data_IF_153593181709
#
_entry.id   IF_153593181709
#
_cell.length_a   1.000
_cell.length_b   1.000
_cell.length_c   1.000
_cell.angle_alpha   90.00
_cell.angle_beta   90.00
_cell.angle_gamma   90.00
#
_symmetry.space_group_name_H-M   'P 1'
#
loop_
_entity.id
_entity.type
_entity.pdbx_description
1 polymer ?
#
# COMPACT_ATOMS: atom_id res chain seq x y z
N UNK A 1 80.28 -44.52 -1.57
CA UNK A 1 78.91 -44.17 -2.29
C UNK A 1 78.74 -43.26 -0.58
N UNK A 2 77.55 -42.51 -1.34
CA UNK A 2 76.91 -40.96 -0.73
C UNK A 2 76.31 -41.77 0.96
N UNK A 3 76.90 -41.05 1.78
CA UNK A 3 76.06 -39.69 2.65
C UNK A 3 74.64 -40.05 3.40
N UNK A 4 75.09 -40.50 4.74
CA UNK A 4 73.74 -39.85 5.89
C UNK A 4 73.93 -40.51 7.22
N UNK A 5 74.83 -39.20 8.15
CA UNK A 5 74.66 -37.95 8.56
C UNK A 5 73.20 -37.78 9.19
N UNK A 6 73.11 -37.29 10.64
CA UNK A 6 73.80 -37.42 11.78
C UNK A 6 72.82 -37.01 12.91
N UNK A 7 73.20 -37.75 14.41
CA UNK A 7 72.70 -37.21 15.47
C UNK A 7 72.13 -36.25 15.69
N UNK A 8 71.14 -35.93 16.86
CA UNK A 8 71.21 -34.95 17.75
C UNK A 8 69.93 -35.42 18.77
N UNK A 9 70.02 -35.30 20.10
CA UNK A 9 69.34 -34.85 21.48
C UNK A 9 69.46 -33.45 21.55
N UNK A 10 68.87 -33.04 22.08
CA UNK A 10 68.27 -31.71 22.76
C UNK A 10 66.99 -31.42 23.59
N UNK A 11 67.22 -31.17 24.75
CA UNK A 11 66.59 -30.85 26.10
C UNK A 11 65.52 -29.99 25.73
N UNK A 12 64.09 -30.00 26.77
CA UNK A 12 63.28 -28.97 26.86
C UNK A 12 63.47 -28.10 27.58
N UNK A 13 62.44 -27.36 27.63
CA UNK A 13 61.88 -26.67 28.46
C UNK A 13 60.67 -26.21 28.19
N UNK A 14 59.60 -25.88 29.29
CA UNK A 14 58.14 -25.30 29.04
C UNK A 14 58.14 -23.82 29.40
N UNK A 15 57.25 -23.20 28.30
CA UNK A 15 56.71 -22.07 28.60
C UNK A 15 55.12 -21.91 27.88
N UNK A 16 54.06 -21.82 29.19
CA UNK A 16 52.96 -21.01 28.59
C UNK A 16 52.99 -20.18 27.87
N UNK A 17 51.87 -20.38 26.14
CA UNK A 17 51.03 -19.48 25.61
C UNK A 17 49.58 -19.63 25.87
N UNK A 18 49.07 -18.50 25.79
CA UNK A 18 47.38 -17.81 26.23
C UNK A 18 46.45 -18.52 24.89
N UNK A 19 45.39 -18.49 25.09
CA UNK A 19 44.37 -18.60 24.65
C UNK A 19 44.42 -18.22 23.29
N UNK A 20 43.16 -18.89 22.67
CA UNK A 20 41.39 -18.41 21.96
C UNK A 20 40.91 -19.76 22.24
N UNK A 21 40.04 -19.21 23.06
CA UNK A 21 38.97 -20.17 23.04
C UNK A 21 37.94 -19.26 22.21
N UNK A 22 37.63 -19.91 21.19
CA UNK A 22 36.99 -19.30 20.22
C UNK A 22 35.36 -18.94 20.79
N UNK A 23 35.14 -17.94 21.26
CA UNK A 23 33.50 -17.26 21.48
C UNK A 23 32.76 -17.67 20.58
N UNK A 24 32.30 -18.99 20.52
CA UNK A 24 31.18 -18.66 19.28
C UNK A 24 30.37 -17.69 19.77
N UNK A 25 30.21 -16.84 19.46
CA UNK A 25 29.21 -15.95 19.42
C UNK A 25 27.81 -16.23 19.69
N UNK A 26 27.16 -17.06 20.75
CA UNK A 26 26.23 -17.29 21.32
C UNK A 26 24.88 -16.25 20.61
N UNK A 27 24.26 -16.79 19.83
CA UNK A 27 23.11 -16.78 20.08
C UNK A 27 22.05 -16.68 20.84
N UNK A 28 22.39 -15.14 21.80
CA UNK A 28 21.77 -14.73 22.42
C UNK A 28 20.51 -14.31 21.52
N UNK A 29 19.87 -15.43 21.80
CA UNK A 29 17.64 -14.88 21.93
C UNK A 29 17.73 -14.10 22.91
N UNK A 30 18.43 -12.82 22.64
CA UNK A 30 17.18 -11.70 22.77
C UNK A 30 16.07 -11.96 22.27
N UNK A 31 15.31 -12.82 22.95
CA UNK A 31 13.59 -12.72 22.56
C UNK A 31 13.48 -11.01 23.08
N UNK A 32 13.47 -10.24 22.37
CA UNK A 32 13.11 -8.49 22.64
C UNK A 32 11.67 -9.08 22.98
N UNK A 33 10.49 -8.83 23.66
CA UNK A 33 9.51 -9.36 24.58
C UNK A 33 8.97 -8.55 23.00
N UNK A 34 8.03 -9.27 22.52
CA UNK A 34 6.76 -8.88 21.16
C UNK A 34 6.85 -7.33 21.36
N UNK A 35 5.84 -6.93 22.51
CA UNK A 35 5.99 -5.42 22.44
C UNK A 35 7.38 -4.32 21.98
N UNK A 36 8.32 -4.61 22.24
CA UNK A 36 9.46 -3.63 21.85
C UNK A 36 9.56 -4.22 20.11
N UNK A 37 9.40 -5.45 20.03
CA UNK A 37 9.58 -5.69 18.10
C UNK A 37 8.81 -4.86 17.27
N UNK A 38 7.30 -4.82 17.96
CA UNK A 38 6.23 -3.93 17.74
C UNK A 38 6.61 -2.60 17.34
N UNK A 39 6.75 -1.62 18.71
CA UNK A 39 7.41 -1.09 18.63
C UNK A 39 8.70 0.01 17.07
N UNK A 40 9.20 -1.29 17.47
CA UNK A 40 10.62 -1.12 16.20
C UNK A 40 10.04 -1.19 15.09
N UNK A 41 8.70 -1.98 14.58
CA UNK A 41 8.02 -1.96 13.37
C UNK A 41 7.20 -0.94 13.17
N UNK A 42 6.55 -0.22 14.07
CA UNK A 42 5.90 1.52 13.86
C UNK A 42 7.00 2.51 13.75
N UNK A 43 8.21 2.52 14.31
CA UNK A 43 8.97 3.05 14.46
C UNK A 43 9.62 3.12 12.79
N UNK A 44 10.27 1.83 12.43
CA UNK A 44 10.42 1.87 11.15
C UNK A 44 9.54 2.04 9.59
N UNK A 45 8.14 1.84 9.85
CA UNK A 45 7.22 2.58 9.15
C UNK A 45 7.03 4.05 9.12
N UNK A 46 7.02 4.72 10.17
CA UNK A 46 7.11 6.30 10.23
C UNK A 46 8.17 6.65 9.71
N UNK A 47 9.27 6.10 9.41
CA UNK A 47 10.79 6.39 9.26
C UNK A 47 10.92 5.83 7.75
N UNK A 48 9.89 5.13 7.00
CA UNK A 48 9.68 5.32 5.98
C UNK A 48 8.97 6.10 4.90
N UNK A 49 7.66 6.28 5.92
CA UNK A 49 6.72 7.87 5.48
C UNK A 49 7.72 8.83 5.30
N UNK A 50 8.39 9.29 5.91
CA UNK A 50 9.45 10.19 6.22
C UNK A 50 10.42 10.23 4.91
N UNK A 51 10.94 9.39 4.72
CA UNK A 51 11.97 9.18 3.55
C UNK A 51 11.24 9.21 2.56
N UNK A 52 9.90 8.44 2.08
CA UNK A 52 9.04 8.61 1.16
C UNK A 52 8.75 10.01 0.95
N UNK A 53 8.29 11.13 1.89
CA UNK A 53 7.98 12.09 1.60
C UNK A 53 9.04 13.14 1.17
N UNK A 54 10.14 12.70 1.35
CA UNK A 54 12.05 13.54 0.82
C UNK A 54 12.16 13.16 -0.44
N UNK A 55 11.56 12.24 -1.03
CA UNK A 55 11.66 11.63 -1.97
C UNK A 55 13.24 10.98 -2.12
N UNK A 56 13.89 10.39 -0.86
CA UNK A 56 14.32 9.42 -0.60
C UNK A 56 14.24 7.79 -0.73
N UNK A 57 13.72 7.52 -1.85
CA UNK A 57 13.28 6.29 -2.49
C UNK A 57 14.20 4.97 -1.89
N UNK A 58 15.98 5.35 -1.79
CA UNK A 58 16.33 4.00 -1.39
C UNK A 58 15.95 3.64 0.02
N UNK A 59 16.50 5.03 0.75
CA UNK A 59 16.25 4.80 2.34
C UNK A 59 15.09 4.16 2.38
N UNK A 60 13.98 4.66 1.70
CA UNK A 60 12.21 3.90 2.30
C UNK A 60 12.54 2.83 1.73
N UNK A 61 12.73 2.31 0.38
CA UNK A 61 12.82 0.87 0.45
C UNK A 61 13.76 0.09 1.58
N UNK A 62 14.79 0.44 2.05
CA UNK A 62 15.64 0.15 2.39
C UNK A 62 15.10 -0.54 4.04
N UNK A 63 14.52 0.79 4.83
CA UNK A 63 13.85 0.62 5.75
C UNK A 63 12.20 -0.14 5.76
N UNK A 64 12.08 -0.42 4.97
CA UNK A 64 10.60 -1.22 4.34
C UNK A 64 10.93 -2.72 4.60
N UNK A 65 12.14 -2.93 3.60
CA UNK A 65 12.61 -4.06 3.51
C UNK A 65 13.12 -4.98 5.24
N UNK A 66 13.56 -3.64 6.30
CA UNK A 66 13.83 -4.01 7.72
C UNK A 66 12.31 -3.82 8.44
N UNK A 67 11.24 -3.32 7.73
CA UNK A 67 10.27 -3.30 8.54
C UNK A 67 9.37 -4.94 8.19
N UNK A 68 9.50 -4.90 7.13
CA UNK A 68 8.82 -6.43 6.31
C UNK A 68 10.20 -7.47 7.81
N UNK A 69 11.29 -7.28 7.37
CA UNK A 69 11.92 -8.71 8.23
C UNK A 69 11.24 -8.92 9.55
N UNK A 70 11.21 -7.25 10.50
CA UNK A 70 10.96 -7.64 11.59
C UNK A 70 9.28 -7.84 11.75
N UNK A 71 8.79 -7.72 10.72
CA UNK A 71 7.01 -8.16 11.02
C UNK A 71 7.14 -9.87 11.02
N UNK A 72 7.86 -9.90 9.99
CA UNK A 72 7.76 -11.72 9.74
C UNK A 72 8.23 -12.43 10.55
N UNK A 73 9.66 -11.76 11.36
CA UNK A 73 10.41 -12.71 12.59
C UNK A 73 9.18 -12.47 13.70
N UNK A 74 8.48 -11.37 13.90
CA UNK A 74 8.19 -10.58 15.56
C UNK A 74 6.59 -12.14 15.20
N UNK A 75 5.74 -11.73 14.06
CA UNK A 75 4.53 -12.17 13.95
C UNK A 75 4.07 -13.06 12.91
N UNK A 76 5.20 -13.44 12.51
CA UNK A 76 4.99 -14.47 11.12
C UNK A 76 4.25 -14.37 10.06
N UNK A 77 5.08 -15.03 9.23
CA UNK A 77 4.59 -14.38 7.22
C UNK A 77 3.26 -14.26 7.58
N UNK A 78 2.32 -14.83 7.71
CA UNK A 78 0.91 -14.65 7.49
C UNK A 78 0.10 -13.60 8.18
N UNK A 79 0.93 -12.69 9.15
CA UNK A 79 0.47 -12.18 9.77
C UNK A 79 0.04 -10.63 8.84
N UNK A 80 -0.68 -9.71 9.57
CA UNK A 80 -1.44 -8.49 8.65
C UNK A 80 -0.55 -7.51 8.50
N UNK A 81 0.03 -7.77 9.74
CA UNK A 81 1.38 -6.40 9.72
C UNK A 81 2.62 -6.49 8.68
N UNK A 82 2.86 -8.02 8.29
CA UNK A 82 3.82 -8.18 7.18
C UNK A 82 2.69 -8.06 5.90
N UNK A 83 1.85 -8.32 5.34
CA UNK A 83 1.02 -7.50 4.73
C UNK A 83 1.15 -5.91 4.22
N UNK A 84 0.94 -5.12 5.78
CA UNK A 84 1.12 -4.03 5.68
C UNK A 84 2.64 -3.52 4.98
N UNK A 85 3.61 -4.30 5.52
CA UNK A 85 4.64 -3.73 5.26
C UNK A 85 4.94 -3.89 3.47
N UNK A 86 4.32 -4.95 3.08
CA UNK A 86 4.61 -5.32 1.70
C UNK A 86 3.69 -4.78 1.10
N UNK A 87 2.76 -4.31 1.33
CA UNK A 87 1.65 -2.80 0.96
C UNK A 87 2.21 -1.58 0.80
N UNK A 88 3.57 -1.54 1.81
CA UNK A 88 4.20 -0.11 1.53
C UNK A 88 5.77 -0.13 0.97
N UNK A 89 5.48 -0.98 0.58
CA UNK A 89 7.17 -1.71 -0.68
C UNK A 89 6.42 -1.33 -1.81
N UNK A 90 5.33 -1.89 -2.03
CA UNK A 90 4.64 -1.98 -3.39
C UNK A 90 4.12 -0.63 -3.54
N UNK A 91 3.87 0.33 -2.76
CA UNK A 91 3.93 1.77 -2.91
C UNK A 91 5.15 2.29 -3.19
N UNK A 92 6.14 1.90 -2.96
CA UNK A 92 7.31 2.86 -3.20
C UNK A 92 7.39 2.15 -4.48
N UNK A 93 7.88 0.72 -5.19
CA UNK A 93 8.28 0.19 -6.19
C UNK A 93 7.39 0.97 -7.17
N UNK A 94 5.59 0.93 -7.52
CA UNK A 94 5.19 1.85 -8.01
C UNK A 94 5.71 3.11 -8.35
N UNK A 95 6.11 3.99 -6.98
CA UNK A 95 6.35 5.41 -7.47
C UNK A 95 7.40 5.13 -7.85
N UNK A 96 8.56 4.45 -8.27
CA UNK A 96 9.58 4.11 -9.00
C UNK A 96 9.57 3.73 -10.57
N UNK A 97 8.03 3.23 -11.17
CA UNK A 97 8.11 3.18 -12.02
C UNK A 97 7.94 1.11 -12.37
N UNK A 98 8.38 0.66 -10.85
CA UNK A 98 8.82 -0.66 -10.57
C UNK A 98 7.50 -1.78 -10.81
N UNK A 99 6.40 -1.48 -12.12
CA UNK A 99 5.23 -2.40 -12.11
C UNK A 99 5.63 -3.64 -11.66
N UNK A 100 6.00 -4.38 -12.13
CA UNK A 100 5.84 -5.94 -12.00
C UNK A 100 6.07 -6.20 -10.67
N UNK A 101 7.02 -5.36 -9.79
CA UNK A 101 7.45 -5.39 -8.79
C UNK A 101 6.91 -5.14 -7.40
N UNK A 102 5.84 -4.26 -7.62
CA UNK A 102 4.97 -3.56 -7.23
C UNK A 102 3.64 -4.48 -7.02
N UNK A 103 2.79 -5.06 -8.10
CA UNK A 103 2.29 -5.98 -8.40
C UNK A 103 2.38 -7.02 -7.21
N UNK A 104 3.52 -7.46 -7.66
CA UNK A 104 3.96 -9.26 -6.82
C UNK A 104 3.50 -8.54 -5.67
N UNK A 105 4.13 -7.52 -4.44
CA UNK A 105 3.80 -6.96 -3.47
C UNK A 105 2.28 -7.09 -3.36
N UNK A 106 1.56 -5.67 -3.44
CA UNK A 106 0.44 -6.30 -3.74
C UNK A 106 -0.39 -7.38 -3.53
N UNK A 107 0.15 -8.28 -4.47
CA UNK A 107 -0.71 -9.54 -4.44
C UNK A 107 -0.53 -10.28 -3.16
N UNK A 108 1.00 -10.30 -2.60
CA UNK A 108 1.37 -10.98 -1.52
C UNK A 108 0.63 -10.36 -0.42
N UNK A 109 0.64 -9.60 0.16
CA UNK A 109 -0.05 -8.52 1.17
C UNK A 109 -1.94 -9.01 1.10
N UNK A 110 -2.41 -8.64 -0.01
CA UNK A 110 -3.69 -8.75 -0.42
C UNK A 110 -4.10 -10.71 0.02
N UNK A 111 -3.37 -11.62 -0.54
CA UNK A 111 -2.98 -12.78 -0.16
C UNK A 111 -3.40 -13.08 1.24
N UNK A 112 -2.06 -12.62 2.06
CA UNK A 112 -1.88 -12.48 3.43
C UNK A 112 -3.14 -11.89 4.22
N UNK A 113 -3.91 -11.07 3.66
CA UNK A 113 -4.84 -10.08 4.30
C UNK A 113 -6.78 -11.20 4.37
N UNK A 114 -6.67 -11.61 2.80
CA UNK A 114 -7.73 -12.45 2.52
C UNK A 114 -7.20 -14.00 3.38
N UNK A 115 -6.54 -14.64 3.78
CA UNK A 115 -6.20 -15.65 4.76
C UNK A 115 -6.46 -15.30 6.15
N UNK A 116 -5.87 -13.90 6.63
CA UNK A 116 -6.00 -13.72 8.02
C UNK A 116 -6.96 -13.26 8.67
N UNK A 117 -8.11 -12.28 7.66
CA UNK A 117 -9.49 -11.43 7.86
C UNK A 117 -10.49 -11.98 6.85
N UNK A 118 -10.47 -12.93 6.36
CA UNK A 118 -11.53 -13.33 5.45
C UNK A 118 -11.62 -12.09 4.48
N UNK A 119 -12.18 -12.95 3.00
CA UNK A 119 -12.39 -12.10 1.50
C UNK A 119 -13.36 -11.32 1.81
N UNK A 120 -14.20 -11.29 2.67
CA UNK A 120 -15.39 -10.02 2.40
C UNK A 120 -14.60 -9.41 3.89
N UNK A 121 -13.14 -9.01 4.25
CA UNK A 121 -13.98 -8.01 5.43
C UNK A 121 -13.42 -6.79 4.79
N UNK A 122 -14.17 -5.66 5.02
CA UNK A 122 -13.81 -4.18 4.63
C UNK A 122 -12.50 -3.86 4.93
N UNK A 123 -11.62 -4.26 5.74
CA UNK A 123 -10.57 -3.93 6.13
C UNK A 123 -9.35 -4.57 5.08
N UNK A 124 -9.64 -4.59 4.04
CA UNK A 124 -8.70 -5.61 2.56
C UNK A 124 -8.65 -4.51 2.12
N UNK A 125 -9.87 -3.09 1.85
CA UNK A 125 -10.28 -2.69 0.88
C UNK A 125 -8.87 -1.44 0.54
N UNK A 126 -8.32 -0.91 1.42
CA UNK A 126 -7.00 -0.83 0.83
C UNK A 126 -5.85 -1.38 -0.04
N UNK A 127 -6.11 -2.65 0.60
CA UNK A 127 -4.91 -3.19 -0.18
C UNK A 127 -5.55 -3.54 -1.56
N UNK A 128 -6.95 -3.48 -1.84
CA UNK A 128 -7.51 -4.16 -3.15
C UNK A 128 -7.79 -3.13 -3.93
N UNK A 129 -8.16 -1.54 -3.17
CA UNK A 129 -8.11 -0.49 -3.88
C UNK A 129 -6.47 0.01 -4.42
N UNK A 130 -5.21 -0.36 -3.68
CA UNK A 130 -4.22 0.05 -4.29
C UNK A 130 -3.80 -1.22 -5.35
N UNK A 131 -4.11 -2.02 -5.58
CA UNK A 131 -3.77 -3.44 -6.52
C UNK A 131 -4.58 -2.88 -7.85
N UNK A 132 -5.62 -2.38 -7.52
CA UNK A 132 -6.90 -2.15 -8.54
C UNK A 132 -6.28 -0.57 -9.26
N UNK A 133 -5.67 0.17 -8.55
CA UNK A 133 -4.99 1.27 -9.04
C UNK A 133 -3.93 1.38 -9.66
N UNK A 134 -2.97 0.16 -9.20
CA UNK A 134 -2.15 -0.40 -10.34
C UNK A 134 -2.19 -0.82 -11.63
N UNK A 135 -3.09 -1.76 -11.72
CA UNK A 135 -4.04 -2.23 -13.11
C UNK A 135 -4.30 -0.73 -13.70
N UNK A 136 -5.16 -0.16 -13.11
CA UNK A 136 -6.26 0.91 -13.92
C UNK A 136 -4.91 2.07 -14.69
N UNK A 137 -3.17 2.14 -13.42
CA UNK A 137 -2.46 3.47 -14.12
C UNK A 137 -1.86 2.40 -15.53
N UNK A 138 -1.93 1.21 -15.57
CA UNK A 138 -1.45 0.41 -16.67
C UNK A 138 -2.36 0.15 -17.81
N UNK A 139 -3.40 0.84 -17.51
CA UNK A 139 -4.39 0.59 -18.92
C UNK A 139 -5.02 -0.98 -18.62
N UNK A 140 -4.91 -1.63 -17.67
CA UNK A 140 -5.44 -3.07 -17.24
C UNK A 140 -6.53 -2.71 -16.59
N UNK A 141 -7.49 -2.35 -17.22
CA UNK A 141 -8.77 -1.95 -17.12
C UNK A 141 -9.79 -3.20 -16.61
N UNK A 142 -10.11 -4.20 -17.35
CA UNK A 142 -10.29 -5.51 -16.74
C UNK A 142 -10.23 -5.92 -15.46
N UNK A 143 -8.68 -5.98 -14.99
CA UNK A 143 -8.37 -6.67 -13.81
C UNK A 143 -8.67 -5.27 -12.80
N UNK A 144 -8.45 -3.92 -12.88
CA UNK A 144 -8.73 -3.28 -12.21
C UNK A 144 -10.79 -3.28 -11.92
N UNK A 145 -11.41 -3.32 -13.04
CA UNK A 145 -13.06 -3.35 -13.28
C UNK A 145 -13.65 -4.53 -12.00
N UNK A 146 -12.88 -5.61 -12.13
CA UNK A 146 -13.01 -6.88 -11.50
C UNK A 146 -12.52 -6.53 -9.88
N UNK A 147 -11.70 -5.73 -9.70
CA UNK A 147 -11.43 -5.49 -8.12
C UNK A 147 -12.22 -4.53 -7.48
N UNK A 148 -12.26 -3.24 -8.28
CA UNK A 148 -13.37 -1.96 -8.04
C UNK A 148 -14.80 -2.24 -7.79
N UNK A 149 -15.28 -3.50 -8.57
CA UNK A 149 -16.80 -4.14 -8.87
C UNK A 149 -16.93 -5.33 -7.13
N UNK A 150 -15.65 -5.63 -7.10
CA UNK A 150 -15.54 -6.41 -5.65
C UNK A 150 -15.06 -5.90 -4.10
N UNK A 151 -14.85 -4.83 -4.53
CA UNK A 151 -14.84 -4.01 -3.37
C UNK A 151 -16.06 -3.03 -2.59
N UNK A 152 -16.68 -2.61 -3.78
CA UNK A 152 -18.20 -2.08 -4.11
C UNK A 152 -19.36 -3.23 -3.33
N UNK A 153 -19.46 -4.55 -4.59
CA UNK A 153 -20.14 -5.02 -3.67
C UNK A 153 -20.17 -5.62 -1.89
N UNK A 154 -18.83 -5.59 -1.56
CA UNK A 154 -18.89 -6.10 -0.54
C UNK A 154 -19.13 -4.71 0.80
N UNK A 155 -18.21 -3.46 0.53
CA UNK A 155 -19.08 -2.24 1.09
C UNK A 155 -20.49 -2.09 0.80
N UNK A 156 -21.28 -2.20 0.06
CA UNK A 156 -22.38 -2.25 -0.03
C UNK A 156 -23.34 -3.27 0.31
N UNK A 157 -22.59 -4.71 1.23
CA UNK A 157 -22.97 -5.30 1.83
C UNK A 157 -22.95 -5.26 3.50
N UNK A 158 -21.88 -4.80 3.62
CA UNK A 158 -21.57 -4.61 5.39
C UNK A 158 -21.85 -3.11 5.54
N UNK A 159 -21.99 -2.28 4.52
CA UNK A 159 -22.48 -0.84 4.79
C UNK A 159 -23.85 -0.55 4.43
N UNK A 160 -24.34 0.95 4.84
CA UNK A 160 -24.95 1.20 4.56
C UNK A 160 -25.05 1.74 2.76
N UNK A 161 -26.13 1.23 1.73
CA UNK A 161 -25.44 2.01 0.93
C UNK A 161 -25.70 3.54 0.33
N UNK A 162 -25.38 4.39 1.23
CA UNK A 162 -25.25 5.38 1.80
C UNK A 162 -23.65 6.04 1.69
N UNK A 163 -23.26 5.03 3.28
CA UNK A 163 -22.29 5.03 3.38
C UNK A 163 -20.64 5.84 2.85
N UNK A 164 -20.17 6.95 3.52
CA UNK A 164 -18.81 7.26 2.63
C UNK A 164 -18.03 6.74 1.55
N UNK A 165 -17.61 5.16 2.41
CA UNK A 165 -16.86 4.47 1.62
C UNK A 165 -17.59 3.58 0.66
N UNK A 166 -19.11 3.70 0.03
CA UNK A 166 -19.23 2.99 -1.18
C UNK A 166 -19.36 4.06 -2.11
N UNK A 167 -19.75 5.40 -1.18
CA UNK A 167 -19.53 6.51 -2.25
C UNK A 167 -17.73 6.95 -3.05
N UNK A 168 -16.90 6.57 -2.30
CA UNK A 168 -15.38 6.11 -2.37
C UNK A 168 -15.44 4.90 -3.81
N UNK A 169 -15.89 3.45 -3.32
CA UNK A 169 -15.75 2.78 -4.39
C UNK A 169 -16.60 3.33 -5.40
N UNK A 170 -17.71 3.61 -5.59
CA UNK A 170 -18.67 3.77 -6.91
C UNK A 170 -17.63 4.90 -7.66
N UNK A 171 -17.14 6.04 -7.00
CA UNK A 171 -16.47 6.77 -7.58
C UNK A 171 -15.11 6.30 -8.37
N UNK A 172 -14.31 5.69 -7.86
CA UNK A 172 -13.34 4.96 -8.54
C UNK A 172 -13.52 4.47 -9.88
N UNK A 173 -15.17 3.10 -9.45
CA UNK A 173 -15.23 2.60 -10.26
C UNK A 173 -15.70 3.40 -11.63
N UNK A 174 -16.54 4.63 -11.78
CA UNK A 174 -16.68 5.55 -12.44
C UNK A 174 -15.51 6.46 -13.11
N UNK A 175 -14.57 6.38 -12.54
CA UNK A 175 -13.75 7.00 -13.09
C UNK A 175 -12.87 5.69 -14.12
N UNK A 176 -12.79 4.49 -13.54
CA UNK A 176 -12.31 3.36 -14.76
C UNK A 176 -12.79 3.75 -16.00
N UNK A 177 -14.41 3.68 -15.53
CA UNK A 177 -15.97 3.80 -16.92
C UNK A 177 -15.52 5.37 -17.68
N UNK A 178 -14.90 6.34 -17.31
CA UNK A 178 -14.46 7.60 -17.80
C UNK A 178 -13.21 7.30 -18.77
N UNK A 179 -12.33 6.54 -17.98
CA UNK A 179 -10.97 6.54 -18.84
C UNK A 179 -10.80 5.75 -19.60
N UNK A 180 -12.23 4.45 -20.01
CA UNK A 180 -12.39 3.32 -20.83
C UNK A 180 -13.78 4.20 -21.72
N UNK A 181 -14.04 5.96 -22.13
CA UNK A 181 -15.02 5.99 -22.35
C UNK A 181 -16.31 5.49 -22.33
N UNK A 182 -16.64 4.75 -21.24
CA UNK A 182 -17.63 4.33 -21.32
C UNK A 182 -19.01 5.13 -20.30
N UNK A 183 -18.98 6.56 -20.86
CA UNK A 183 -19.76 7.35 -20.02
C UNK A 183 -21.24 7.48 -19.65
N UNK A 184 -21.90 6.33 -20.05
CA UNK A 184 -23.52 6.56 -19.73
C UNK A 184 -23.02 5.57 -18.46
N UNK A 185 -22.23 4.53 -18.41
CA UNK A 185 -22.09 3.63 -16.91
C UNK A 185 -20.78 4.45 -16.16
N UNK A 186 -20.09 5.76 -16.17
CA UNK A 186 -19.58 6.53 -15.46
C UNK A 186 -20.54 7.67 -14.95
N UNK A 187 -21.48 8.19 -15.86
CA UNK A 187 -22.47 8.99 -15.50
C UNK A 187 -23.57 8.65 -14.55
N UNK A 188 -23.79 7.38 -14.88
CA UNK A 188 -24.77 7.06 -13.52
C UNK A 188 -24.04 6.52 -12.22
N UNK A 189 -22.51 6.34 -12.06
CA UNK A 189 -22.32 6.01 -10.60
C UNK A 189 -21.86 6.97 -10.32
N UNK A 190 -21.26 8.10 -11.41
CA UNK A 190 -21.18 9.90 -10.23
C UNK A 190 -22.04 10.37 -9.88
N UNK A 191 -23.36 9.97 -10.72
CA UNK A 191 -24.97 10.94 -10.23
C UNK A 191 -24.92 10.00 -8.63
N UNK A 192 -24.90 8.89 -8.37
CA UNK A 192 -24.75 8.12 -7.29
C UNK A 192 -23.78 8.57 -6.00
N UNK A 193 -22.86 8.72 -6.44
CA UNK A 193 -21.82 9.78 -5.70
C UNK A 193 -22.34 10.63 -5.14
N UNK A 194 -22.30 11.47 -5.92
CA UNK A 194 -23.13 12.75 -5.52
C UNK A 194 -24.00 12.69 -4.55
N UNK A 195 -25.34 12.11 -5.08
CA UNK A 195 -26.57 11.83 -3.92
C UNK A 195 -26.08 11.59 -2.64
N UNK A 196 -25.30 10.44 -2.65
CA UNK A 196 -24.51 10.37 -1.12
C UNK A 196 -23.51 11.42 -0.49
N UNK A 197 -23.08 11.86 -1.29
CA UNK A 197 -21.86 12.86 -0.42
C UNK A 197 -22.50 13.70 -0.46
N UNK A 198 -23.71 14.72 -0.86
CA UNK A 198 -24.54 15.88 -0.54
C UNK A 198 -25.74 15.54 0.54
N UNK A 199 -25.91 14.20 0.77
CA UNK A 199 -26.53 13.70 1.91
C UNK A 199 -25.97 13.72 2.87
N UNK A 200 -24.51 13.23 3.32
CA UNK A 200 -23.80 12.80 4.20
C UNK A 200 -23.05 14.00 4.64
N UNK A 201 -22.38 14.46 3.74
CA UNK A 201 -21.68 15.59 3.96
C UNK A 201 -22.14 17.24 4.15
N UNK A 202 -22.78 16.84 3.25
CA UNK A 202 -23.98 18.43 3.17
C UNK A 202 -23.54 19.10 1.32
N UNK A 203 -24.22 19.71 0.82
CA UNK A 203 -24.21 20.08 -0.51
C UNK A 203 -23.10 21.18 -1.11
N UNK A 204 -22.39 21.62 -0.03
CA UNK A 204 -21.06 22.52 -0.21
C UNK A 204 -19.96 22.00 0.35
N UNK A 205 -20.06 20.50 0.80
CA UNK A 205 -18.94 20.17 1.13
C UNK A 205 -17.40 20.00 -0.22
N UNK A 206 -16.51 19.76 -0.06
CA UNK A 206 -15.31 20.08 -1.27
C UNK A 206 -15.40 18.66 -1.87
N UNK A 207 -15.39 17.53 -1.16
CA UNK A 207 -15.60 15.94 -1.89
C UNK A 207 -16.70 16.16 -2.57
N UNK A 208 -18.20 17.10 -2.42
CA UNK A 208 -19.14 17.09 -3.87
C UNK A 208 -18.58 18.27 -4.47
N UNK A 209 -17.75 19.21 -5.00
CA UNK A 209 -17.06 19.90 -5.54
C UNK A 209 -16.41 18.50 -6.40
N UNK A 210 -15.70 17.65 -5.76
CA UNK A 210 -14.95 16.99 -6.91
C UNK A 210 -15.23 16.50 -7.93
N UNK A 211 -16.91 15.47 -7.32
CA UNK A 211 -17.90 14.96 -8.15
C UNK A 211 -18.10 15.39 -9.27
N UNK A 212 -18.78 16.79 -8.97
CA UNK A 212 -19.37 18.16 -9.84
C UNK A 212 -18.14 18.26 -10.95
N UNK A 213 -17.30 18.12 -10.93
CA UNK A 213 -16.04 18.36 -11.90
C UNK A 213 -15.20 17.14 -13.03
N UNK A 214 -15.50 16.07 -11.87
CA UNK A 214 -15.74 14.94 -12.71
C UNK A 214 -16.81 14.53 -13.34
N UNK A 215 -18.11 15.00 -13.47
CA UNK A 215 -19.76 14.69 -14.19
C UNK A 215 -19.18 16.12 -15.00
N UNK A 216 -18.83 17.12 -14.96
CA UNK A 216 -18.31 18.28 -15.69
C UNK A 216 -18.11 17.61 -17.01
N UNK A 217 -16.54 17.17 -16.97
CA UNK A 217 -15.27 16.92 -17.26
C UNK A 217 -15.88 15.83 -18.37
N UNK A 218 -17.18 14.56 -18.29
CA UNK A 218 -17.23 13.50 -18.66
C UNK A 218 -18.72 14.40 -19.98
N UNK A 219 -19.21 15.39 -19.25
CA UNK A 219 -20.37 16.27 -19.94
C UNK A 219 -19.64 16.80 -20.89
N UNK A 220 -18.54 17.80 -21.31
CA UNK A 220 -17.85 18.22 -22.29
C UNK A 220 -17.46 17.21 -22.87
N UNK A 221 -17.04 15.94 -22.69
CA UNK A 221 -16.38 14.75 -23.61
C UNK A 221 -17.09 14.42 -24.36
N UNK A 222 -18.93 14.14 -23.92
CA UNK A 222 -20.37 14.15 -24.81
C UNK A 222 -21.06 15.21 -24.90
N UNK A 223 -20.62 16.58 -25.16
CA UNK A 223 -21.29 17.67 -25.76
C UNK A 223 -22.14 18.33 -25.17
N UNK A 224 -22.46 17.79 -23.95
CA UNK A 224 -23.17 18.10 -23.25
C UNK A 224 -22.89 19.75 -22.16
N UNK A 225 -22.56 20.84 -22.93
CA UNK A 225 -21.71 21.78 -22.82
C UNK A 225 -22.57 23.03 -21.79
N UNK A 226 -23.62 22.70 -21.90
CA UNK A 226 -24.53 23.59 -20.71
C UNK A 226 -24.67 22.93 -19.55
N UNK A 227 -25.06 21.89 -19.47
CA UNK A 227 -24.59 20.58 -18.17
C UNK A 227 -23.85 20.88 -17.44
N UNK A 228 -22.20 21.03 -18.36
CA UNK A 228 -21.04 20.47 -18.08
C UNK A 228 -20.37 22.09 -17.08
N UNK A 229 -21.21 23.44 -17.87
CA UNK A 229 -20.84 25.01 -17.30
C UNK A 229 -21.88 25.33 -15.76
N UNK A 230 -23.22 24.35 -15.96
CA UNK A 230 -23.36 24.16 -14.06
C UNK A 230 -22.93 23.70 -13.60
N UNK A 231 -22.52 22.43 -13.93
CA UNK A 231 -21.47 21.61 -12.69
C UNK A 231 -20.57 22.42 -12.70
N UNK A 232 -19.59 22.93 -13.31
CA UNK A 232 -18.20 23.40 -12.58
C UNK A 232 -18.47 24.95 -11.98
N UNK A 233 -19.75 25.57 -12.59
CA UNK A 233 -20.00 26.85 -12.06
C UNK A 233 -20.18 26.33 -10.24
N UNK A 234 -20.83 25.07 -10.22
CA UNK A 234 -21.29 25.36 -8.40
C UNK A 234 -19.96 24.64 -7.98
N UNK A 235 -18.86 23.96 -8.47
CA UNK A 235 -17.98 23.43 -8.28
C UNK A 235 -17.28 24.52 -7.32
N UNK A 236 -16.69 25.53 -8.17
CA UNK A 236 -16.33 26.75 -8.05
C UNK A 236 -17.00 27.51 -7.10
N UNK A 237 -18.25 27.65 -7.25
CA UNK A 237 -19.28 28.35 -5.79
C UNK A 237 -18.46 27.48 -4.50
N UNK A 238 -19.21 26.39 -3.95
CA UNK A 238 -18.14 25.42 -3.46
C UNK A 238 -17.27 25.42 -2.64
N UNK A 239 -15.88 25.79 -3.67
CA UNK A 239 -14.41 25.94 -3.38
C UNK A 239 -14.38 27.43 -2.79
N UNK A 240 -15.63 28.45 -2.92
CA UNK A 240 -15.05 29.81 -3.07
C UNK A 240 -15.81 29.67 -1.58
N UNK A 241 -16.24 29.25 -0.85
CA UNK A 241 -17.05 29.41 0.58
C UNK A 241 -16.30 29.02 1.70
N UNK A 242 -15.23 27.95 1.05
CA UNK A 242 -14.45 27.30 2.22
C UNK A 242 -13.67 28.01 1.99
N UNK A 243 -13.11 28.65 1.74
CA UNK A 243 -12.14 29.44 2.50
C UNK A 243 -12.54 30.91 3.32
N UNK A 244 -13.29 30.74 3.87
CA UNK A 244 -14.03 31.96 4.56
C UNK A 244 -13.61 31.61 6.19
#
# INVERSE_FOLDING_TARGET
MRKKKLMKHIMFPATHRLRIIAISTMALLFTFPVFAQEALWKKLNGKLIKFYQEDQYAEAISTGNEALQVAEETFGKEHPKVATSLNNLALLYKAQGQYNTAEDFYKQSLTILEKSLGTENPKIGTARYNLAQLYHSQERYDEAEEMYKRTLAIDEKILSPEHPDVALSLHNLAQLYNDQERYDEAESLYKRVLTILEKVLGPDHENVALVLDNLASLYQKTGKKEEADKLSGRAKQIRSKGFK
#
